data_IF_500708246718
#
_entry.id   IF_500708246718
#
_cell.length_a   1.000
_cell.length_b   1.000
_cell.length_c   1.000
_cell.angle_alpha   90.00
_cell.angle_beta   90.00
_cell.angle_gamma   90.00
#
_symmetry.space_group_name_H-M   'P 1'
#
loop_
_entity.id
_entity.type
_entity.pdbx_description
1 polymer ?
#
# COMPACT_ATOMS: atom_id res chain seq x y z
N UNK A 1 0.21 -8.15 -11.99
CA UNK A 1 -0.59 -7.32 -11.03
C UNK A 1 -1.16 -6.27 -12.93
N UNK A 2 -1.98 -5.92 -12.91
CA UNK A 2 -2.65 -4.58 -13.67
C UNK A 2 -1.56 -3.37 -14.10
N UNK A 3 -1.51 -2.80 -15.00
CA UNK A 3 -1.12 -1.44 -15.04
C UNK A 3 -2.22 -0.77 -14.80
N UNK A 4 -3.30 -1.13 -14.81
CA UNK A 4 -3.93 0.11 -13.50
C UNK A 4 -4.41 0.16 -12.00
N UNK A 5 -3.51 -0.66 -11.71
CA UNK A 5 -3.23 -0.56 -9.91
C UNK A 5 -1.87 0.41 -9.87
N UNK A 6 -1.13 -0.19 -10.91
CA UNK A 6 0.03 1.06 -10.79
C UNK A 6 -0.27 2.52 -11.22
N UNK A 7 -0.96 2.77 -12.18
CA UNK A 7 -1.23 3.94 -12.47
C UNK A 7 -2.40 4.85 -11.44
N UNK A 8 -3.25 4.05 -10.82
CA UNK A 8 -4.17 4.50 -9.63
C UNK A 8 -3.30 4.77 -8.25
N UNK A 9 -2.16 4.06 -8.10
CA UNK A 9 -1.13 4.07 -7.10
C UNK A 9 -0.60 5.47 -7.82
N UNK A 10 0.09 5.61 -8.30
CA UNK A 10 0.74 6.90 -9.01
C UNK A 10 0.09 8.15 -8.72
N UNK A 11 -1.33 7.78 -8.92
CA UNK A 11 -2.49 9.36 -8.97
C UNK A 11 -2.55 9.20 -7.18
N UNK A 12 -2.71 8.24 -6.65
CA UNK A 12 -2.81 8.48 -5.33
C UNK A 12 -1.77 9.29 -4.57
N UNK A 13 -0.75 8.87 -5.29
CA UNK A 13 0.52 9.58 -4.74
C UNK A 13 1.07 10.60 -4.73
N UNK A 14 0.52 11.28 -5.95
CA UNK A 14 0.77 12.44 -6.65
C UNK A 14 -0.86 13.60 -6.03
N UNK A 15 -1.91 12.87 -6.02
CA UNK A 15 -2.79 14.13 -5.25
C UNK A 15 -3.92 13.38 -3.95
N UNK A 16 -3.16 12.73 -3.75
CA UNK A 16 -3.80 12.27 -2.27
C UNK A 16 -2.57 12.23 -1.02
N UNK A 17 -2.42 11.40 -0.12
CA UNK A 17 -1.47 11.47 1.15
C UNK A 17 -1.50 10.04 0.98
N UNK A 18 0.15 9.82 0.66
CA UNK A 18 0.88 7.97 1.04
C UNK A 18 1.93 8.25 1.74
N UNK A 19 2.21 7.07 2.46
CA UNK A 19 3.09 7.09 3.16
C UNK A 19 4.00 6.26 2.69
N UNK A 20 5.42 6.13 2.70
CA UNK A 20 6.02 5.06 2.59
C UNK A 20 7.17 4.08 3.17
N UNK A 21 7.16 2.95 3.49
CA UNK A 21 7.86 2.63 4.42
C UNK A 21 7.63 1.34 5.09
N UNK A 22 7.51 0.33 5.61
CA UNK A 22 7.31 -0.65 6.72
C UNK A 22 6.82 0.39 7.77
N UNK A 23 7.94 0.91 9.01
CA UNK A 23 7.51 1.26 9.81
C UNK A 23 6.42 2.96 9.77
N UNK A 24 6.30 3.29 8.69
CA UNK A 24 5.12 4.82 8.37
C UNK A 24 4.16 3.77 8.39
N UNK A 25 4.29 2.74 7.18
CA UNK A 25 2.90 1.95 7.61
C UNK A 25 2.10 1.52 8.42
N UNK A 26 3.09 1.12 9.13
CA UNK A 26 3.02 0.53 10.69
C UNK A 26 2.08 0.95 11.43
N UNK A 27 3.27 2.89 12.03
CA UNK A 27 2.04 3.66 12.67
C UNK A 27 0.77 4.05 12.14
N UNK A 28 0.70 4.30 11.09
CA UNK A 28 -0.38 4.51 10.44
C UNK A 28 -1.68 3.27 10.44
N UNK A 29 -1.38 2.33 10.43
CA UNK A 29 -1.74 1.03 10.85
C UNK A 29 -2.60 1.50 12.81
N UNK A 30 -1.32 1.46 13.32
CA UNK A 30 -1.14 1.47 14.57
C UNK A 30 -2.94 2.66 14.93
N UNK A 31 -2.38 3.87 14.03
CA UNK A 31 -3.37 5.13 14.42
C UNK A 31 -4.57 5.14 13.81
N UNK A 32 -5.19 4.11 13.03
CA UNK A 32 -6.07 3.54 12.51
C UNK A 32 -6.52 4.91 11.17
N UNK A 33 -5.12 5.27 10.50
CA UNK A 33 -5.41 6.51 9.76
C UNK A 33 -5.17 6.00 8.05
N UNK A 34 -4.93 4.56 8.31
CA UNK A 34 -4.36 3.87 6.73
C UNK A 34 -5.86 3.45 6.30
N UNK A 35 -6.47 4.06 4.67
CA UNK A 35 -7.30 3.59 3.95
C UNK A 35 -7.09 2.36 3.20
N UNK A 36 -6.05 1.76 2.80
CA UNK A 36 -5.16 0.98 2.31
C UNK A 36 -4.16 0.10 2.50
N UNK A 37 -3.63 -0.79 2.86
CA UNK A 37 -2.28 -0.87 3.08
C UNK A 37 -1.71 -1.59 1.55
N UNK A 38 -0.29 -1.81 0.90
CA UNK A 38 0.22 -2.19 -0.05
C UNK A 38 1.39 -2.99 0.22
N UNK A 39 1.85 -4.07 0.14
CA UNK A 39 2.49 -4.70 0.51
C UNK A 39 3.37 -5.41 -0.79
N UNK A 40 5.24 -5.88 -0.60
CA UNK A 40 5.42 -5.99 -1.94
C UNK A 40 5.54 -7.78 -1.99
N UNK A 41 5.00 -8.16 -2.81
CA UNK A 41 5.22 -9.83 -2.62
C UNK A 41 6.44 -10.01 -1.95
N UNK A 42 7.26 -9.96 -2.44
CA UNK A 42 9.05 -9.98 -1.57
C UNK A 42 9.21 -10.04 -0.49
N UNK A 43 8.52 -8.89 0.21
CA UNK A 43 8.86 -8.70 1.42
C UNK A 43 8.97 -9.48 2.50
N UNK A 44 9.68 -9.46 3.59
CA UNK A 44 10.11 -10.57 4.26
C UNK A 44 8.87 -10.53 5.15
N UNK A 45 8.18 -12.57 5.57
CA UNK A 45 7.44 -12.93 6.38
C UNK A 45 7.12 -12.16 7.53
N UNK A 46 7.77 -12.03 8.30
CA UNK A 46 7.31 -11.47 9.53
C UNK A 46 6.64 -9.78 9.16
N UNK A 47 6.79 -8.98 8.08
CA UNK A 47 6.58 -7.93 7.97
C UNK A 47 5.20 -7.91 7.27
N UNK A 48 5.00 -8.98 6.36
CA UNK A 48 3.69 -9.27 5.96
C UNK A 48 2.75 -9.66 7.20
N UNK A 49 3.01 -10.78 7.90
CA UNK A 49 2.38 -11.11 9.41
C UNK A 49 1.66 -10.04 9.76
N UNK A 50 3.15 -9.28 10.05
CA UNK A 50 2.74 -8.31 11.29
C UNK A 50 1.87 -6.98 10.57
N UNK A 51 1.92 -6.46 9.06
CA UNK A 51 1.18 -5.67 9.08
C UNK A 51 -0.42 -6.03 8.59
N UNK A 52 -0.73 -7.73 8.44
CA UNK A 52 -2.14 -7.92 8.12
C UNK A 52 -2.10 -8.35 9.63
N UNK A 53 -2.03 -8.31 10.73
CA UNK A 53 -2.67 -8.10 11.81
C UNK A 53 -3.16 -7.16 12.19
N UNK A 54 -2.23 -5.78 11.98
CA UNK A 54 -2.80 -4.46 12.41
C UNK A 54 -4.03 -4.37 11.65
N UNK A 55 -3.70 -4.88 10.31
CA UNK A 55 -5.02 -4.01 9.52
C UNK A 55 -6.06 -5.09 9.63
N UNK A 56 -5.88 -6.41 10.21
CA UNK A 56 -7.26 -6.94 11.13
C UNK A 56 -8.01 -6.30 11.71
N UNK A 57 -7.58 -5.66 12.87
CA UNK A 57 -7.46 -4.73 14.00
C UNK A 57 -8.64 -3.92 13.62
N UNK A 58 -8.16 -2.66 12.54
CA UNK A 58 -8.56 -1.76 12.13
C UNK A 58 -9.46 -2.15 10.87
N UNK A 59 -10.10 -3.16 10.35
CA UNK A 59 -10.63 -3.09 9.05
C UNK A 59 -10.10 -3.00 8.05
N UNK A 60 -8.79 -2.49 7.79
CA UNK A 60 -8.11 -2.10 6.98
C UNK A 60 -8.00 -2.94 5.86
N UNK A 61 -7.86 -2.59 4.39
CA UNK A 61 -7.71 -3.78 3.60
C UNK A 61 -6.26 -3.92 2.75
N UNK A 62 -5.80 -4.80 2.54
CA UNK A 62 -4.06 -5.34 2.46
C UNK A 62 -4.08 -5.50 0.63
N UNK A 63 -3.44 -5.17 0.11
CA UNK A 63 -3.35 -5.31 -1.21
C UNK A 63 -1.70 -5.87 -1.47
N UNK A 64 -1.92 -6.74 -1.62
CA UNK A 64 -0.18 -7.83 -2.23
C UNK A 64 0.31 -7.27 -3.33
N UNK A 65 1.02 -6.28 -3.68
CA UNK A 65 1.71 -6.36 -4.92
C UNK A 65 2.26 -7.18 -5.61
N UNK A 66 1.92 -7.42 -6.89
CA UNK A 66 2.68 -8.33 -7.67
C UNK A 66 4.02 -8.48 -7.91
N UNK A 67 4.64 -7.39 -7.47
CA UNK A 67 5.99 -7.69 -7.75
C UNK A 67 7.20 -7.03 -6.44
N UNK A 68 8.18 -7.54 -6.83
CA UNK A 68 9.17 -6.96 -5.87
C UNK A 68 9.04 -5.65 -5.26
N UNK A 69 9.98 -5.92 -4.03
CA UNK A 69 9.82 -4.27 -3.34
C UNK A 69 11.12 -3.23 -4.02
N UNK A 70 11.73 -3.40 -5.15
CA UNK A 70 12.35 -2.85 -6.22
C UNK A 70 11.36 -2.18 -7.35
N UNK A 71 10.28 -3.52 -7.79
CA UNK A 71 9.43 -2.61 -8.87
C UNK A 71 8.28 -1.61 -8.21
N UNK A 72 8.05 -1.95 -6.78
CA UNK A 72 6.91 -1.27 -5.93
C UNK A 72 7.69 0.51 -5.87
N UNK A 73 8.91 0.04 -5.37
CA UNK A 73 9.61 1.56 -5.38
C UNK A 73 9.43 2.30 -6.97
N UNK A 74 9.60 1.76 -7.61
CA UNK A 74 10.24 2.17 -9.64
C UNK A 74 8.07 2.33 -9.47
N UNK A 75 7.03 1.51 -9.43
CA UNK A 75 5.66 1.88 -9.15
C UNK A 75 5.52 3.50 -8.61
N UNK A 76 5.98 3.07 -7.43
CA UNK A 76 5.77 4.78 -6.87
C UNK A 76 6.76 6.50 -7.68
N UNK A 77 7.74 6.17 -8.46
CA UNK A 77 8.28 6.85 -9.34
C UNK A 77 9.79 7.21 -7.77
N UNK A 78 10.28 6.48 -7.08
CA UNK A 78 11.32 6.41 -6.57
C UNK A 78 12.35 5.64 -6.67
N UNK A 79 13.68 6.39 -6.44
CA UNK A 79 14.63 5.86 -6.72
C UNK A 79 15.14 4.68 -5.54
N UNK A 80 14.53 4.12 -4.92
CA UNK A 80 14.38 3.21 -3.60
C UNK A 80 13.26 1.86 -3.77
N UNK A 81 13.75 0.96 -2.97
CA UNK A 81 12.69 0.07 -2.62
C UNK A 81 11.89 0.30 -1.90
N UNK A 82 10.55 0.02 -1.91
CA UNK A 82 9.63 0.36 -1.19
C UNK A 82 8.58 -1.25 -0.68
N UNK A 83 8.76 -2.01 0.25
CA UNK A 83 8.38 -2.99 0.80
C UNK A 83 7.05 -2.67 1.19
N UNK A 84 6.44 -1.59 1.91
CA UNK A 84 4.84 -1.51 1.77
C UNK A 84 5.08 -0.06 1.94
N UNK A 85 3.33 0.56 1.98
CA UNK A 85 2.81 1.74 2.12
C UNK A 85 1.78 1.78 2.53
N UNK A 86 1.02 2.92 2.95
CA UNK A 86 -0.08 3.10 3.14
C UNK A 86 -0.81 4.36 2.38
N UNK A 87 -2.03 4.16 2.16
CA UNK A 87 -2.81 5.35 1.68
C UNK A 87 -3.62 5.85 2.80
N UNK A 88 -3.58 6.71 3.16
CA UNK A 88 -4.23 7.56 3.88
C UNK A 88 -5.50 8.32 3.07
N UNK A 89 -5.23 8.57 2.29
CA UNK A 89 -6.34 9.69 1.56
C UNK A 89 -5.80 9.28 -0.17
N UNK A 90 -6.48 8.77 -0.89
CA UNK A 90 -6.27 8.65 -2.59
C UNK A 90 -6.20 9.44 -3.19
N UNK A 91 -7.30 10.99 -2.93
CA UNK A 91 -7.50 11.83 -3.66
C UNK A 91 -7.82 11.87 -4.38
N UNK A 92 -7.18 11.78 -6.32
CA UNK A 92 -8.23 11.64 -7.48
C UNK A 92 -8.45 10.00 -7.69
N UNK A 93 -7.46 8.92 -7.00
CA UNK A 93 -7.23 7.95 -7.16
C UNK A 93 -8.39 7.15 -6.78
N UNK A 94 -8.17 5.99 -7.65
CA UNK A 94 -9.98 5.10 -7.61
C UNK A 94 -9.54 3.63 -7.63
N UNK A 95 -8.21 3.57 -6.44
CA UNK A 95 -7.90 2.40 -6.27
C UNK A 95 -8.34 1.56 -4.76
N UNK A 96 -8.67 2.21 -4.17
CA UNK A 96 -10.11 2.36 -3.12
C UNK A 96 -10.88 1.25 -3.70
N UNK A 97 -11.45 1.70 -4.41
CA UNK A 97 -12.89 0.77 -5.39
C UNK A 97 -12.45 -0.54 -5.54
N UNK A 98 -11.23 0.04 -6.61
CA UNK A 98 -10.68 -0.99 -7.22
C UNK A 98 -10.53 -2.44 -5.95
N UNK A 99 -10.17 -2.30 -4.98
CA UNK A 99 -9.42 -3.38 -3.79
C UNK A 99 -10.85 -3.94 -3.60
N UNK A 100 -11.74 -3.04 -2.79
CA UNK A 100 -12.67 -3.42 -2.24
C UNK A 100 -13.73 -3.88 -3.15
N UNK A 101 -14.12 -3.22 -4.64
CA UNK A 101 -14.91 -4.16 -5.26
C UNK A 101 -14.41 -5.50 -5.54
N UNK A 102 -13.03 -6.01 -5.61
CA UNK A 102 -12.68 -7.27 -5.80
C UNK A 102 -12.82 -8.47 -4.26
N UNK A 103 -13.24 -7.79 -3.80
CA UNK A 103 -12.88 -8.32 -2.18
C UNK A 103 -14.02 -9.71 -1.74
#
# INVERSE_FOLDING_TARGET
MSADIVRELQTAIRTGKVVLGYRRTLRELVNDRAKLVVVAKNAPSHIIKELKYYASLSQTPILVFEGSSRELGAACRKPFMVSALAILDPGESNILHMVQGGG
#
